data_IF_996401015457
#
_entry.id   IF_996401015457
#
_cell.length_a   1.000
_cell.length_b   1.000
_cell.length_c   1.000
_cell.angle_alpha   90.00
_cell.angle_beta   90.00
_cell.angle_gamma   90.00
#
_symmetry.space_group_name_H-M   'P 1'
#
loop_
_entity.id
_entity.type
_entity.pdbx_description
1 polymer ?
#
# COMPACT_ATOMS: atom_id res chain seq x y z
N UNK A 1 22.58 48.31 -34.71
CA UNK A 1 21.40 47.40 -34.55
C UNK A 1 21.40 46.72 -35.35
N UNK A 2 22.02 45.59 -34.60
CA UNK A 2 22.24 44.09 -34.92
C UNK A 2 22.31 42.95 -33.83
N UNK A 3 22.90 43.24 -32.38
CA UNK A 3 23.19 42.77 -31.67
C UNK A 3 21.77 42.63 -30.64
N UNK A 4 21.18 43.19 -31.01
CA UNK A 4 19.61 43.31 -29.83
C UNK A 4 18.69 41.98 -29.87
N UNK A 5 18.85 41.54 -31.35
CA UNK A 5 18.22 40.44 -31.44
C UNK A 5 18.72 38.67 -31.13
N UNK A 6 19.66 38.61 -30.92
CA UNK A 6 20.62 37.53 -30.54
C UNK A 6 20.74 36.80 -28.90
N UNK A 7 20.19 37.82 -28.20
CA UNK A 7 19.82 37.37 -27.04
C UNK A 7 18.72 37.08 -26.51
N UNK A 8 17.60 37.81 -27.22
CA UNK A 8 15.94 37.78 -27.21
C UNK A 8 15.38 35.99 -27.56
N UNK A 9 16.24 35.09 -28.53
CA UNK A 9 15.96 34.08 -29.55
C UNK A 9 16.50 32.76 -28.32
N UNK A 10 17.74 33.55 -27.06
CA UNK A 10 17.73 32.31 -26.28
C UNK A 10 17.39 31.98 -25.01
N UNK A 11 16.46 33.33 -24.54
CA UNK A 11 15.96 33.41 -23.33
C UNK A 11 14.22 32.36 -23.49
N UNK A 12 14.03 31.93 -24.65
CA UNK A 12 12.85 31.26 -25.13
C UNK A 12 13.28 29.66 -25.23
N UNK A 13 13.84 29.08 -25.57
CA UNK A 13 14.53 28.06 -25.16
C UNK A 13 14.69 27.22 -23.99
N UNK A 14 14.44 27.87 -22.81
CA UNK A 14 14.96 27.51 -21.53
C UNK A 14 13.27 27.01 -21.16
N UNK A 15 12.58 27.41 -21.28
CA UNK A 15 11.17 26.98 -20.43
C UNK A 15 9.64 26.34 -20.96
N UNK A 16 10.62 25.46 -21.64
CA UNK A 16 9.90 24.20 -21.91
C UNK A 16 9.90 22.89 -21.65
N UNK A 17 11.32 22.69 -20.54
CA UNK A 17 11.02 21.96 -20.11
C UNK A 17 10.24 21.36 -18.92
N UNK A 18 8.88 21.23 -18.88
CA UNK A 18 8.07 20.65 -18.54
C UNK A 18 8.32 19.46 -18.31
N UNK A 19 8.50 18.97 -16.98
CA UNK A 19 8.51 17.86 -16.28
C UNK A 19 7.22 17.37 -16.76
N UNK A 20 7.19 16.20 -18.03
CA UNK A 20 6.42 14.80 -18.18
C UNK A 20 6.79 14.25 -17.13
N UNK A 21 6.02 14.18 -15.65
CA UNK A 21 5.71 13.55 -14.79
C UNK A 21 4.66 12.76 -16.13
N UNK A 22 5.63 11.80 -16.36
CA UNK A 22 4.97 10.43 -17.02
C UNK A 22 4.04 9.43 -15.48
N UNK A 23 2.58 9.48 -15.71
CA UNK A 23 1.78 9.24 -14.58
C UNK A 23 2.32 7.89 -13.98
N UNK A 24 2.92 8.07 -12.56
CA UNK A 24 3.89 6.99 -12.13
C UNK A 24 2.41 6.26 -12.40
N UNK A 25 2.90 4.75 -12.63
CA UNK A 25 1.67 3.77 -12.59
C UNK A 25 1.26 3.71 -11.12
N UNK A 26 0.65 3.73 -10.24
CA UNK A 26 0.36 3.97 -9.43
C UNK A 26 0.10 2.61 -9.10
N UNK A 27 0.52 1.68 -8.91
CA UNK A 27 0.17 0.30 -8.31
C UNK A 27 -0.89 0.41 -6.63
N UNK A 28 -1.54 -0.77 -7.09
CA UNK A 28 -2.16 -0.86 -6.42
C UNK A 28 -1.89 -0.80 -4.61
N UNK A 29 -2.00 0.11 -4.01
CA UNK A 29 -2.04 0.16 -2.60
C UNK A 29 -3.04 -0.53 -1.51
N UNK A 30 -2.70 -1.11 -0.48
CA UNK A 30 -2.90 -1.99 0.17
C UNK A 30 -3.23 -1.62 1.74
N UNK A 31 -4.19 -1.60 2.30
CA UNK A 31 -3.74 -1.41 4.08
C UNK A 31 -4.26 -2.79 4.94
N UNK A 32 -4.38 -2.73 5.65
CA UNK A 32 -5.18 -4.02 7.12
C UNK A 32 -5.97 -2.49 7.91
N UNK A 33 -7.19 -2.91 7.97
CA UNK A 33 -8.18 -2.76 9.30
C UNK A 33 -8.52 -3.43 10.21
N UNK A 34 -8.09 -3.33 11.68
CA UNK A 34 -8.22 -4.13 12.59
C UNK A 34 -10.10 -3.48 13.33
N UNK A 35 -11.05 -4.50 12.66
CA UNK A 35 -12.44 -4.32 13.63
C UNK A 35 -12.43 -5.15 14.37
N UNK A 36 -11.75 -5.73 15.37
CA UNK A 36 -12.01 -6.21 16.41
C UNK A 36 -11.72 -6.17 17.55
N UNK A 37 -11.87 -6.31 18.53
CA UNK A 37 -11.51 -5.47 20.17
C UNK A 37 -10.04 -5.97 20.68
N UNK A 38 -9.43 -6.64 19.70
CA UNK A 38 -7.50 -7.02 20.28
C UNK A 38 -6.55 -5.80 19.53
N UNK A 39 -5.65 -5.92 20.38
CA UNK A 39 -4.47 -5.45 19.55
C UNK A 39 -3.61 -6.51 18.74
N UNK A 40 -3.51 -5.84 18.26
CA UNK A 40 -2.34 -6.89 16.87
C UNK A 40 -1.26 -6.37 17.06
N UNK A 41 0.17 -6.95 17.33
CA UNK A 41 1.69 -6.15 17.05
C UNK A 41 2.08 -6.91 15.63
N UNK A 42 3.27 -6.79 15.76
CA UNK A 42 3.96 -7.57 14.36
C UNK A 42 2.86 -7.77 13.19
N UNK A 43 2.24 -6.87 12.65
CA UNK A 43 1.86 -6.66 11.91
C UNK A 43 2.41 -7.10 9.96
N UNK A 44 2.43 -8.22 9.59
CA UNK A 44 3.03 -8.50 8.60
C UNK A 44 1.60 -8.83 7.54
N UNK A 45 1.91 -7.92 6.06
CA UNK A 45 0.80 -8.80 4.97
C UNK A 45 1.87 -8.62 3.71
N UNK A 46 1.83 -9.87 3.03
CA UNK A 46 2.47 -10.29 1.95
C UNK A 46 3.89 -10.03 2.19
N UNK A 47 5.17 -10.32 3.19
CA UNK A 47 6.00 -9.94 3.44
C UNK A 47 5.92 -8.48 4.04
N UNK A 48 5.50 -7.73 3.83
CA UNK A 48 5.45 -5.99 4.20
C UNK A 48 5.02 -6.25 5.43
N UNK A 49 6.12 -5.32 5.95
CA UNK A 49 5.55 -4.49 8.07
C UNK A 49 4.91 -3.48 7.70
N UNK A 50 3.39 -3.74 8.79
CA UNK A 50 2.83 -2.44 8.70
C UNK A 50 2.62 -2.55 10.13
N UNK A 51 2.38 -0.75 10.86
CA UNK A 51 2.19 -0.78 12.36
C UNK A 51 1.32 -1.57 13.05
N UNK A 52 1.68 -1.50 14.25
CA UNK A 52 1.07 -2.32 15.46
C UNK A 52 -0.73 -1.26 15.10
N UNK A 53 -1.88 -2.51 15.43
CA UNK A 53 -3.18 -2.12 15.08
C UNK A 53 -3.53 -2.04 16.81
N UNK A 54 -4.31 -0.97 16.99
CA UNK A 54 -5.53 -1.05 18.01
C UNK A 54 -6.91 -1.57 17.41
N UNK A 55 -7.52 -1.60 18.68
CA UNK A 55 -9.22 -2.22 18.33
C UNK A 55 -9.39 -1.00 17.31
N UNK A 56 -9.81 -1.27 16.62
CA UNK A 56 -11.03 -0.66 15.57
C UNK A 56 -9.67 0.60 14.81
N UNK A 57 -8.73 0.28 14.72
CA UNK A 57 -7.97 0.55 14.31
C UNK A 57 -7.48 0.97 13.20
N UNK A 58 -6.91 1.64 11.67
CA UNK A 58 -6.45 1.27 10.78
C UNK A 58 -5.10 1.95 9.97
N UNK A 59 -4.37 1.55 9.34
CA UNK A 59 -3.11 2.06 8.57
C UNK A 59 -3.26 2.55 7.82
N UNK A 60 -1.70 3.17 7.40
CA UNK A 60 -2.31 4.45 6.03
C UNK A 60 -2.14 3.42 5.11
N UNK A 61 -2.51 3.42 3.98
CA UNK A 61 -1.95 2.67 2.37
C UNK A 61 -0.54 2.79 2.04
N UNK A 62 -0.04 1.88 2.00
CA UNK A 62 0.97 1.17 1.18
C UNK A 62 1.60 0.79 -0.63
N UNK A 63 2.00 1.05 -1.09
CA UNK A 63 1.95 0.69 -2.48
C UNK A 63 2.24 -1.22 -2.26
N UNK A 64 1.95 -2.13 -3.07
CA UNK A 64 2.02 -3.46 -2.66
C UNK A 64 3.24 -3.67 -3.66
N UNK A 65 4.15 -4.33 -2.33
CA UNK A 65 5.30 -4.76 -3.18
C UNK A 65 5.26 -6.26 -3.37
N UNK A 66 5.20 -6.89 -3.70
CA UNK A 66 4.94 -8.88 -3.28
C UNK A 66 5.95 -9.34 -5.02
N UNK A 67 6.44 -9.88 -4.61
CA UNK A 67 7.38 -10.62 -5.25
C UNK A 67 6.69 -12.64 -4.87
N UNK A 68 6.43 -12.83 -5.91
CA UNK A 68 5.32 -14.78 -6.01
C UNK A 68 6.11 -15.47 -5.44
N UNK A 69 7.99 -15.48 -5.77
CA UNK A 69 8.96 -16.37 -5.33
C UNK A 69 9.55 -15.71 -4.01
N UNK A 70 9.44 -14.66 -3.86
CA UNK A 70 10.28 -14.57 -2.14
C UNK A 70 9.22 -13.82 -1.24
N UNK A 71 8.12 -13.81 -1.46
CA UNK A 71 7.08 -13.45 -0.68
C UNK A 71 5.71 -14.21 -0.50
N UNK A 72 5.38 -14.29 0.78
CA UNK A 72 3.95 -15.40 1.52
C UNK A 72 3.04 -14.76 1.18
N UNK A 73 2.05 -15.29 0.45
CA UNK A 73 0.11 -14.29 -0.10
C UNK A 73 -0.28 -14.53 1.81
N UNK A 74 0.36 -14.30 2.63
CA UNK A 74 -0.47 -13.95 4.09
C UNK A 74 -0.25 -12.69 4.56
N UNK A 75 -1.05 -12.44 5.62
CA UNK A 75 -1.26 -11.79 6.70
C UNK A 75 -0.32 -12.72 8.00
N UNK A 76 0.34 -11.97 8.64
CA UNK A 76 0.96 -12.35 9.97
C UNK A 76 0.95 -11.05 11.01
N UNK A 77 0.27 -11.79 12.13
CA UNK A 77 0.08 -10.92 13.62
C UNK A 77 0.05 -11.77 14.58
N UNK A 78 0.38 -11.08 15.93
CA UNK A 78 0.60 -11.50 17.39
C UNK A 78 -0.83 -10.46 18.04
N UNK A 79 -1.59 -11.21 18.91
CA UNK A 79 -1.82 -10.76 20.16
C UNK A 79 -1.24 -11.44 21.43
N UNK A 80 -0.70 -10.44 22.13
CA UNK A 80 0.42 -11.09 23.35
C UNK A 80 1.26 -12.11 22.85
N UNK A 81 1.33 -13.65 23.35
CA UNK A 81 1.72 -14.42 23.06
C UNK A 81 1.81 -15.20 21.69
N UNK A 82 0.31 -14.95 21.32
CA UNK A 82 -0.31 -16.27 20.16
C UNK A 82 -0.29 -15.21 19.17
N UNK A 83 0.33 -15.93 18.42
CA UNK A 83 0.61 -15.53 16.53
C UNK A 83 -0.56 -16.43 15.38
N UNK A 84 -1.26 -15.46 14.78
CA UNK A 84 -2.20 -15.56 13.64
C UNK A 84 -1.18 -15.24 11.98
N UNK A 85 -1.41 -16.49 11.42
CA UNK A 85 -1.85 -16.41 9.89
C UNK A 85 -2.73 -16.96 9.47
N UNK A 86 -3.02 -15.70 8.17
CA UNK A 86 -3.92 -16.50 7.02
C UNK A 86 -3.16 -16.40 5.76
N UNK A 87 -3.11 -17.12 4.47
CA UNK A 87 -2.97 -16.98 3.59
C UNK A 87 -4.29 -16.26 3.23
N UNK A 88 -4.40 -15.42 1.84
CA UNK A 88 -5.05 -14.07 1.27
C UNK A 88 -4.93 -14.18 -0.18
N UNK A 89 -5.73 -13.67 -0.47
CA UNK A 89 -5.58 -12.90 -2.38
C UNK A 89 -5.06 -12.43 -2.38
N UNK A 90 -3.86 -12.19 -3.09
CA UNK A 90 -3.43 -10.72 -3.94
C UNK A 90 -4.45 -10.28 -4.73
N UNK A 91 -4.15 -8.72 -4.63
CA UNK A 91 -5.40 -7.92 -5.88
C UNK A 91 -4.95 -7.67 -6.64
N UNK A 92 -5.84 -8.12 -7.91
CA UNK A 92 -5.57 -7.42 -8.96
C UNK A 92 -5.04 -6.02 -9.39
N UNK A 93 -3.71 -6.21 -10.00
CA UNK A 93 -3.03 -5.05 -10.54
C UNK A 93 -3.50 -3.58 -11.26
N UNK A 94 -5.27 -4.19 -11.21
CA UNK A 94 -5.87 -2.71 -12.17
C UNK A 94 -7.01 -2.48 -10.62
N UNK A 95 -6.47 -2.82 -9.79
CA UNK A 95 -7.03 -2.03 -8.34
C UNK A 95 -6.30 -1.18 -7.66
N UNK A 96 -6.80 0.17 -7.74
CA UNK A 96 -6.02 1.63 -7.38
C UNK A 96 -5.62 1.25 -5.70
N UNK A 97 -7.23 1.14 -4.92
CA UNK A 97 -6.91 1.09 -3.37
C UNK A 97 -7.96 -0.76 -2.95
N UNK A 98 -7.05 -0.81 -2.15
CA UNK A 98 -7.41 -2.83 -1.40
C UNK A 98 -7.52 -2.87 0.51
N UNK A 99 -8.36 -2.98 0.81
CA UNK A 99 -8.36 -3.59 2.18
C UNK A 99 -8.46 -4.26 2.66
N UNK A 100 -7.88 -4.99 3.38
CA UNK A 100 -7.60 -6.54 4.38
C UNK A 100 -8.45 -6.13 5.66
N UNK A 101 -9.09 -6.71 6.06
CA UNK A 101 -10.34 -6.33 7.27
C UNK A 101 -9.82 -7.59 8.55
N UNK A 102 -9.12 -7.18 9.67
CA UNK A 102 -9.22 -7.92 10.81
C UNK A 102 -10.37 -8.10 11.11
N UNK A 103 -11.14 -9.09 10.68
CA UNK A 103 -13.08 -9.13 11.37
C UNK A 103 -13.62 -9.65 12.71
N UNK A 104 -12.65 -10.68 12.50
CA UNK A 104 -13.15 -11.60 13.91
C UNK A 104 -11.79 -12.31 14.42
N UNK A 105 -12.05 -13.34 15.72
CA UNK A 105 -11.25 -14.55 15.72
C UNK A 105 -12.51 -15.51 16.45
N UNK A 106 -12.32 -16.63 15.86
CA UNK A 106 -12.76 -18.02 16.39
C UNK A 106 -12.62 -19.24 16.59
N UNK A 107 -12.83 -19.53 17.71
CA UNK A 107 -11.77 -21.19 17.70
C UNK A 107 -10.32 -21.02 17.06
N UNK A 108 -9.57 -19.95 17.60
CA UNK A 108 -8.03 -19.62 17.53
C UNK A 108 -8.27 -19.40 15.64
N UNK A 109 -9.03 -19.27 15.21
CA UNK A 109 -9.24 -18.69 13.87
C UNK A 109 -8.82 -17.20 13.48
N UNK A 110 -8.07 -16.54 12.93
CA UNK A 110 -8.53 -14.97 12.42
C UNK A 110 -8.94 -15.05 11.04
N UNK A 111 -10.06 -14.48 11.65
CA UNK A 111 -11.21 -14.15 9.90
C UNK A 111 -10.74 -12.94 9.37
N UNK A 112 -10.41 -12.95 7.99
CA UNK A 112 -10.01 -11.76 7.36
C UNK A 112 -10.60 -12.01 5.92
N UNK A 113 -11.75 -10.29 5.87
CA UNK A 113 -12.26 -9.36 4.79
C UNK A 113 -11.31 -9.11 4.01
N UNK A 114 -11.60 -8.58 2.82
CA UNK A 114 -11.19 -8.03 2.28
C UNK A 114 -12.19 -7.10 0.95
N UNK A 115 -12.07 -5.66 0.84
CA UNK A 115 -13.03 -4.76 0.10
C UNK A 115 -11.65 -4.82 -1.06
N UNK A 116 -12.12 -4.40 -2.32
CA UNK A 116 -12.11 -3.10 -3.36
C UNK A 116 -12.33 -2.29 -3.56
N UNK A 117 -11.52 -0.99 -3.83
CA UNK A 117 -11.90 0.14 -3.95
C UNK A 117 -11.21 1.07 -5.12
N UNK A 118 -12.24 1.11 -5.81
CA UNK A 118 -12.11 2.31 -7.27
C UNK A 118 -11.85 3.74 -7.39
#
# INVERSE_FOLDING_TARGET
MKILYVIGAFVFLVFCAGKNDMPKLQGTQIRVVNKTNESFTNVVLFSMKFEDLRPNDTTAYKALNYDQLTDDPLIYCSIGDKNYARYLKIPDSKVENFTYTLDSIHDGILYVGSIKEN
#
